data_IF_207981319304
#
_entry.id   IF_207981319304
#
_cell.length_a   1.000
_cell.length_b   1.000
_cell.length_c   1.000
_cell.angle_alpha   90.00
_cell.angle_beta   90.00
_cell.angle_gamma   90.00
#
_symmetry.space_group_name_H-M   'P 1'
#
loop_
_entity.id
_entity.type
_entity.pdbx_description
1 polymer ?
#
# COMPACT_ATOMS: atom_id res chain seq x y z
N UNK A 1 6.52 28.18 -22.67
CA UNK A 1 6.87 26.79 -23.52
C UNK A 1 6.82 25.36 -22.68
N UNK A 2 5.74 24.59 -23.32
CA UNK A 2 5.87 23.51 -22.68
C UNK A 2 6.45 22.71 -23.05
N UNK A 3 7.82 21.91 -21.81
CA UNK A 3 8.57 20.58 -22.68
C UNK A 3 7.72 19.61 -22.08
N UNK A 4 7.71 19.61 -23.84
CA UNK A 4 7.53 17.98 -24.30
C UNK A 4 8.33 16.59 -23.73
N UNK A 5 8.19 16.30 -22.30
CA UNK A 5 9.30 15.79 -21.78
C UNK A 5 8.61 13.76 -22.93
N UNK A 6 9.80 13.87 -23.37
CA UNK A 6 10.39 12.60 -23.89
C UNK A 6 9.87 11.11 -23.14
N UNK A 7 9.06 10.17 -23.76
CA UNK A 7 8.23 9.12 -22.87
C UNK A 7 8.92 8.01 -23.83
N UNK A 8 9.59 7.32 -22.66
CA UNK A 8 10.39 6.11 -23.51
C UNK A 8 9.95 4.93 -23.18
N UNK A 9 8.83 4.70 -22.65
CA UNK A 9 7.96 3.27 -22.60
C UNK A 9 6.70 3.22 -23.55
N UNK A 10 6.80 3.89 -24.59
CA UNK A 10 5.98 4.29 -25.75
C UNK A 10 6.01 3.11 -26.59
N UNK A 11 4.94 2.26 -27.19
CA UNK A 11 5.20 1.21 -28.26
C UNK A 11 5.73 1.98 -29.61
N UNK A 12 7.06 2.01 -30.22
CA UNK A 12 8.01 2.71 -31.16
C UNK A 12 8.96 3.53 -31.27
N UNK A 13 9.92 3.30 -29.76
CA UNK A 13 10.87 3.82 -29.42
C UNK A 13 11.99 2.22 -30.45
N UNK A 14 11.72 2.76 -31.37
CA UNK A 14 12.77 1.59 -31.73
C UNK A 14 13.96 1.37 -31.15
N UNK A 15 14.86 -0.18 -31.63
CA UNK A 15 15.60 -0.75 -30.71
C UNK A 15 16.84 0.00 -30.09
N UNK A 16 17.05 1.35 -30.25
CA UNK A 16 17.78 2.38 -29.69
C UNK A 16 17.59 3.42 -29.18
N UNK A 17 17.20 2.72 -27.37
CA UNK A 17 16.93 3.01 -26.22
C UNK A 17 17.92 4.06 -25.89
N UNK A 18 18.11 5.21 -26.32
CA UNK A 18 19.44 5.97 -25.88
C UNK A 18 18.80 6.77 -24.48
N UNK A 19 19.38 6.93 -22.98
CA UNK A 19 18.74 7.86 -22.32
C UNK A 19 20.26 7.01 -21.19
N UNK A 20 20.19 8.46 -20.22
CA UNK A 20 21.19 8.15 -18.70
C UNK A 20 20.63 7.79 -18.27
N UNK A 21 20.69 7.47 -16.96
CA UNK A 21 19.95 7.32 -15.27
C UNK A 21 20.92 8.16 -14.68
N UNK A 22 20.53 8.74 -13.85
CA UNK A 22 21.33 9.28 -12.24
C UNK A 22 20.52 8.76 -11.30
N UNK A 23 21.04 7.78 -10.67
CA UNK A 23 20.67 7.17 -9.50
C UNK A 23 21.05 7.97 -8.61
N UNK A 24 19.91 7.71 -7.89
CA UNK A 24 20.24 9.31 -6.50
C UNK A 24 20.07 7.91 -5.37
N UNK A 25 19.06 7.74 -4.89
CA UNK A 25 19.30 7.00 -3.94
C UNK A 25 18.07 5.21 -3.79
N UNK A 26 18.35 4.70 -3.33
CA UNK A 26 17.47 2.80 -2.77
C UNK A 26 17.48 2.98 -1.33
N UNK A 27 16.43 2.94 -0.80
CA UNK A 27 16.02 2.92 0.63
C UNK A 27 14.87 1.77 0.90
N UNK A 28 14.70 1.23 1.71
CA UNK A 28 13.89 0.42 2.58
C UNK A 28 12.88 1.85 3.62
N UNK A 29 11.44 1.92 3.39
CA UNK A 29 10.87 2.55 4.20
C UNK A 29 9.71 1.56 4.55
N UNK A 30 9.58 2.26 5.75
CA UNK A 30 8.43 2.12 6.92
C UNK A 30 8.12 3.48 7.38
N UNK A 31 6.59 3.24 7.46
CA UNK A 31 5.57 4.26 7.55
C UNK A 31 4.22 4.05 8.20
N UNK A 32 3.99 4.83 9.37
CA UNK A 32 2.92 4.66 9.76
C UNK A 32 1.83 4.95 9.14
N UNK A 33 0.49 4.34 8.91
CA UNK A 33 -0.60 5.17 8.62
C UNK A 33 -0.58 6.66 8.42
N UNK A 34 -0.29 7.55 7.70
CA UNK A 34 -0.20 8.58 7.24
C UNK A 34 -1.10 9.30 5.76
N UNK A 35 -0.80 10.19 5.53
CA UNK A 35 -1.36 10.99 4.34
C UNK A 35 -0.22 11.89 3.75
N UNK A 36 0.26 11.78 2.71
CA UNK A 36 1.64 12.87 2.51
C UNK A 36 0.99 13.46 0.67
N UNK A 37 0.95 15.17 1.53
CA UNK A 37 0.32 16.19 0.53
C UNK A 37 1.34 16.65 -0.24
N UNK A 38 2.94 16.81 0.46
CA UNK A 38 3.78 17.51 -0.21
C UNK A 38 3.75 17.62 -1.81
N UNK A 39 2.99 16.51 -2.39
CA UNK A 39 3.76 16.48 -3.70
C UNK A 39 2.11 17.20 -4.48
N UNK A 40 0.78 17.56 -3.95
CA UNK A 40 0.02 18.27 -4.43
C UNK A 40 0.08 19.76 -4.89
N UNK A 41 0.96 20.58 -4.01
CA UNK A 41 1.62 21.81 -4.01
C UNK A 41 2.69 22.10 -4.74
N UNK A 42 3.75 20.78 -4.28
CA UNK A 42 5.15 20.81 -5.01
C UNK A 42 5.17 19.74 -5.59
N UNK A 43 5.12 19.43 -7.08
CA UNK A 43 5.46 18.36 -7.74
C UNK A 43 6.94 17.66 -7.89
N UNK A 44 6.94 16.03 -8.31
CA UNK A 44 7.42 15.90 -7.69
C UNK A 44 9.08 16.25 -8.59
N UNK A 45 10.36 16.28 -7.90
CA UNK A 45 11.66 16.43 -8.23
C UNK A 45 12.38 15.52 -9.02
N UNK A 46 12.11 14.27 -8.67
CA UNK A 46 12.59 13.06 -9.40
C UNK A 46 11.63 11.60 -9.80
N UNK A 47 12.17 11.18 -10.46
CA UNK A 47 11.74 9.99 -10.73
C UNK A 47 11.40 8.67 -9.42
N UNK A 48 10.59 7.91 -9.36
CA UNK A 48 11.05 7.13 -8.36
C UNK A 48 10.24 5.70 -8.75
N UNK A 49 10.66 4.30 -8.45
CA UNK A 49 10.32 3.35 -8.10
C UNK A 49 9.84 2.53 -6.88
N UNK A 50 8.53 2.49 -6.58
CA UNK A 50 8.18 2.13 -5.34
C UNK A 50 7.53 0.56 -5.42
N UNK A 51 8.07 -0.75 -5.11
CA UNK A 51 7.88 -1.85 -4.63
C UNK A 51 7.36 -1.78 -3.45
N UNK A 52 5.95 -1.86 -3.15
CA UNK A 52 5.26 -2.30 -1.82
C UNK A 52 4.98 -3.51 -1.11
N UNK A 53 6.09 -3.82 -0.12
CA UNK A 53 5.98 -4.99 0.80
C UNK A 53 5.10 -5.04 1.88
N UNK A 54 4.85 -4.26 2.67
CA UNK A 54 3.63 -4.44 3.34
C UNK A 54 2.69 -3.91 3.82
N UNK A 55 1.77 -3.76 4.74
CA UNK A 55 0.66 -2.68 5.31
C UNK A 55 -0.21 -3.43 4.08
N UNK A 56 -1.55 -2.29 3.55
CA UNK A 56 -2.33 -1.99 2.84
C UNK A 56 -2.08 -1.39 1.72
N UNK A 57 -1.10 -0.98 1.03
CA UNK A 57 -0.46 -0.19 0.30
C UNK A 57 -0.86 1.35 0.13
N UNK A 58 -1.03 1.85 -0.87
CA UNK A 58 -0.82 3.33 -1.11
C UNK A 58 -2.21 3.74 -2.12
N UNK A 59 -3.30 4.92 -1.63
CA UNK A 59 -3.73 5.66 -2.24
C UNK A 59 -3.41 6.83 -2.57
N UNK A 60 -3.52 7.03 -4.17
CA UNK A 60 -3.00 8.58 -4.41
C UNK A 60 -4.24 8.82 -4.68
N UNK A 61 -4.16 10.00 -4.90
CA UNK A 61 -5.56 10.87 -4.97
C UNK A 61 -5.00 11.99 -6.00
N UNK A 62 -5.30 12.07 -7.24
CA UNK A 62 -4.67 13.03 -8.28
C UNK A 62 -5.61 14.52 -8.52
N UNK A 63 -4.74 15.53 -9.21
CA UNK A 63 -5.70 16.91 -8.84
C UNK A 63 -7.00 16.91 -9.76
N UNK A 64 -7.22 16.07 -10.89
CA UNK A 64 -8.81 15.82 -11.38
C UNK A 64 -9.60 14.83 -10.47
N UNK A 65 -9.00 14.93 -8.96
CA UNK A 65 -9.99 14.11 -8.19
C UNK A 65 -9.76 12.56 -8.82
N UNK A 66 -9.12 12.16 -9.93
CA UNK A 66 -9.41 10.42 -9.81
C UNK A 66 -8.37 9.48 -8.47
N UNK A 67 -8.39 8.33 -8.66
CA UNK A 67 -7.30 7.80 -7.52
C UNK A 67 -7.17 6.55 -8.24
N UNK A 68 -6.14 6.62 -7.57
CA UNK A 68 -5.11 5.07 -8.29
C UNK A 68 -4.32 4.26 -6.87
N UNK A 69 -4.49 2.94 -6.83
CA UNK A 69 -4.63 1.99 -5.26
C UNK A 69 -3.76 1.18 -5.71
N UNK A 70 -2.49 1.02 -4.89
CA UNK A 70 -1.47 0.26 -4.73
C UNK A 70 -1.74 -0.39 -4.07
N UNK A 71 -1.33 -1.79 -4.55
CA UNK A 71 -1.55 -2.89 -3.32
C UNK A 71 -0.01 -3.44 -2.76
N UNK A 72 0.34 -4.50 -1.89
CA UNK A 72 1.04 -5.21 -1.67
C UNK A 72 1.74 -6.18 -2.96
N UNK A 73 2.86 -5.80 -3.14
CA UNK A 73 3.72 -7.03 -4.73
C UNK A 73 3.45 -5.88 -5.88
N UNK A 74 2.97 -4.85 -5.74
CA UNK A 74 2.58 -3.63 -6.75
C UNK A 74 3.80 -3.00 -7.11
N UNK A 75 4.58 -2.80 -8.10
CA UNK A 75 5.47 -2.04 -8.33
C UNK A 75 5.19 -0.41 -9.27
N UNK A 76 5.47 0.71 -8.53
CA UNK A 76 4.50 2.05 -8.93
C UNK A 76 5.77 2.63 -9.08
N UNK A 77 5.57 3.19 -10.83
CA UNK A 77 6.36 4.02 -11.39
C UNK A 77 5.54 5.84 -11.01
N UNK A 78 6.28 6.42 -10.64
CA UNK A 78 6.06 8.15 -9.84
C UNK A 78 7.14 8.93 -10.93
N UNK A 79 6.54 9.40 -11.86
CA UNK A 79 6.99 10.71 -12.77
C UNK A 79 7.82 11.56 -12.22
N UNK A 80 8.95 12.46 -12.41
CA UNK A 80 9.19 13.52 -12.17
C UNK A 80 8.05 14.76 -12.60
N UNK A 81 7.67 15.61 -12.16
CA UNK A 81 6.77 16.71 -12.60
C UNK A 81 5.43 15.86 -11.81
N UNK A 82 5.32 14.56 -11.40
CA UNK A 82 3.58 14.27 -11.16
C UNK A 82 3.69 15.15 -9.64
N UNK A 83 1.81 15.33 -9.67
CA UNK A 83 1.54 15.90 -8.51
C UNK A 83 0.18 14.79 -8.09
N UNK A 84 -0.02 14.72 -6.60
CA UNK A 84 -0.59 13.98 -6.39
C UNK A 84 -0.61 14.01 -4.52
N UNK A 85 -2.00 13.52 -4.28
CA UNK A 85 -2.04 12.95 -2.25
C UNK A 85 -1.79 11.64 -2.32
N UNK A 86 -1.20 11.22 -1.70
CA UNK A 86 -0.78 10.00 -1.18
C UNK A 86 -1.53 9.59 0.29
N UNK A 87 -2.25 8.41 0.85
CA UNK A 87 -2.83 8.00 1.67
C UNK A 87 -2.07 6.87 1.98
N UNK A 88 -1.07 6.51 2.89
CA UNK A 88 -0.14 5.17 3.25
C UNK A 88 -1.09 4.45 4.30
N UNK A 89 -1.61 3.44 4.03
CA UNK A 89 -2.35 2.68 4.64
C UNK A 89 -1.98 1.23 5.31
N UNK A 90 -1.47 1.27 6.69
CA UNK A 90 -1.18 0.22 7.52
C UNK A 90 -2.18 -0.59 7.26
N UNK A 91 -1.70 -2.22 7.96
CA UNK A 91 -2.28 -3.51 7.83
C UNK A 91 -2.97 -2.60 9.17
N UNK A 92 -4.63 -2.69 9.04
CA UNK A 92 -5.55 -2.88 9.85
C UNK A 92 -5.58 -4.39 10.76
N UNK A 93 -5.12 -5.28 10.45
CA UNK A 93 -5.26 -6.58 11.10
C UNK A 93 -4.05 -6.08 12.41
N UNK A 94 -3.17 -5.36 11.84
CA UNK A 94 -2.34 -5.49 13.27
C UNK A 94 -1.88 -3.78 13.72
N UNK A 95 -1.90 -3.21 14.82
CA UNK A 95 -2.21 -2.43 15.75
C UNK A 95 -1.23 -1.73 15.61
N UNK A 96 -0.60 -0.33 15.31
CA UNK A 96 0.76 -0.21 14.84
C UNK A 96 1.42 -0.45 13.51
N UNK A 97 0.79 -1.36 12.83
CA UNK A 97 1.24 -2.27 11.45
C UNK A 97 1.93 -0.33 10.40
N UNK A 98 2.75 -1.02 10.14
CA UNK A 98 3.69 0.41 9.05
C UNK A 98 3.22 0.08 7.32
N UNK A 99 3.28 0.74 6.56
CA UNK A 99 3.50 0.54 5.30
C UNK A 99 4.81 0.60 4.83
N UNK A 100 5.19 -1.08 4.24
CA UNK A 100 6.75 -1.30 4.23
C UNK A 100 6.88 -0.97 2.92
N UNK A 101 7.84 -0.32 2.03
CA UNK A 101 7.73 -0.02 1.01
C UNK A 101 8.98 -0.30 0.59
N UNK A 102 10.09 -0.43 -0.76
CA UNK A 102 11.28 -0.76 -1.40
C UNK A 102 11.22 0.60 -2.50
N UNK A 103 12.12 1.53 -1.92
CA UNK A 103 11.77 2.94 -3.33
C UNK A 103 12.93 3.00 -3.66
N UNK A 104 13.19 3.01 -4.86
CA UNK A 104 14.41 3.55 -6.04
C UNK A 104 13.60 4.86 -6.20
N UNK A 105 14.87 5.67 -5.91
CA UNK A 105 14.70 7.59 -6.63
C UNK A 105 15.87 7.33 -7.52
N UNK A 106 15.48 8.13 -9.27
CA UNK A 106 16.32 8.84 -10.29
C UNK A 106 16.10 9.68 -10.94
N UNK A 107 16.90 10.00 -12.07
CA UNK A 107 16.35 11.02 -13.07
C UNK A 107 16.70 10.01 -14.02
N UNK A 108 16.06 10.02 -15.11
CA UNK A 108 16.50 9.88 -17.07
C UNK A 108 16.71 11.76 -17.87
N UNK A 109 17.54 10.48 -18.71
CA UNK A 109 17.96 12.01 -19.45
C UNK A 109 18.19 11.26 -20.66
N UNK A 110 17.74 12.12 -22.11
CA UNK A 110 18.16 11.76 -23.23
C UNK A 110 19.83 12.18 -23.21
N UNK A 111 20.51 11.52 -24.38
CA UNK A 111 21.74 12.15 -24.35
C UNK A 111 22.11 13.02 -24.99
N UNK A 112 21.10 13.91 -25.65
CA UNK A 112 21.14 15.08 -25.34
C UNK A 112 20.80 16.29 -24.36
N UNK A 113 20.44 15.50 -23.08
CA UNK A 113 20.45 16.10 -21.82
C UNK A 113 19.17 16.67 -21.50
N UNK A 114 17.96 16.20 -22.24
CA UNK A 114 16.94 16.39 -22.05
C UNK A 114 16.17 15.99 -20.87
N UNK A 115 14.91 15.95 -20.05
CA UNK A 115 14.81 14.99 -19.54
C UNK A 115 13.61 13.83 -19.98
N UNK A 116 13.46 12.95 -19.74
CA UNK A 116 12.92 11.81 -20.22
C UNK A 116 12.31 11.34 -19.15
N UNK A 117 10.77 10.10 -19.79
CA UNK A 117 10.50 9.74 -18.23
C UNK A 117 9.87 8.44 -19.03
N UNK A 118 10.44 7.65 -18.27
CA UNK A 118 9.13 6.07 -18.65
C UNK A 118 7.94 6.25 -18.93
N UNK A 119 6.72 6.67 -18.12
CA UNK A 119 5.53 6.73 -18.40
C UNK A 119 5.33 8.60 -18.13
N UNK A 120 3.64 8.42 -18.65
CA UNK A 120 3.40 10.20 -18.61
C UNK A 120 2.69 10.32 -16.71
N UNK A 121 2.72 9.27 -16.62
CA UNK A 121 1.48 9.22 -15.23
C UNK A 121 1.79 8.55 -14.40
N UNK A 122 1.60 8.73 -12.82
CA UNK A 122 1.64 7.09 -11.90
C UNK A 122 1.20 6.10 -12.46
N UNK A 123 1.76 5.28 -12.75
CA UNK A 123 2.11 4.00 -13.01
C UNK A 123 1.81 2.59 -12.45
N UNK A 124 1.12 1.97 -12.12
CA UNK A 124 1.13 0.35 -11.39
C UNK A 124 1.94 -0.10 -13.14
N UNK A 125 3.35 -0.72 -13.05
CA UNK A 125 3.51 -1.58 -13.78
C UNK A 125 3.30 -2.89 -13.51
N UNK A 126 3.50 -3.52 -12.46
CA UNK A 126 3.43 -4.82 -11.95
C UNK A 126 2.57 -5.16 -10.90
N UNK A 127 1.70 -5.65 -10.90
CA UNK A 127 0.88 -5.95 -9.84
C UNK A 127 0.59 -7.29 -8.93
N UNK A 128 0.39 -7.61 -7.57
CA UNK A 128 0.56 -8.22 -6.68
C UNK A 128 2.07 -9.89 -7.25
N UNK A 129 2.72 -9.15 -7.42
CA UNK A 129 4.32 -10.24 -7.87
C UNK A 129 4.98 -9.44 -6.94
N UNK A 130 6.03 -9.12 -6.45
CA UNK A 130 7.15 -8.91 -5.85
C UNK A 130 8.10 -9.47 -5.98
N UNK A 131 8.00 -10.69 -6.39
CA UNK A 131 9.82 -11.64 -6.88
C UNK A 131 10.40 -11.15 -7.58
N UNK A 132 9.56 -10.74 -9.11
CA UNK A 132 10.77 -10.32 -10.06
C UNK A 132 11.61 -8.84 -9.78
N UNK A 133 11.32 -8.00 -8.79
CA UNK A 133 11.36 -6.93 -8.13
C UNK A 133 12.48 -6.65 -6.85
N UNK A 134 12.08 -7.59 -6.08
CA UNK A 134 12.34 -7.89 -4.86
C UNK A 134 14.11 -7.94 -4.69
N UNK A 135 14.58 -8.83 -5.64
CA UNK A 135 15.98 -9.00 -5.82
C UNK A 135 17.04 -7.82 -6.02
N UNK A 136 16.37 -6.90 -7.11
CA UNK A 136 17.12 -5.87 -7.99
C UNK A 136 17.24 -4.63 -6.23
N UNK A 137 16.17 -4.51 -5.84
CA UNK A 137 16.32 -3.68 -4.66
C UNK A 137 16.78 -3.82 -3.56
N UNK A 138 16.99 -5.69 -3.22
CA UNK A 138 17.73 -5.63 -2.09
C UNK A 138 19.42 -5.44 -2.54
N UNK A 139 20.14 -5.65 -3.46
CA UNK A 139 21.23 -5.49 -4.24
C UNK A 139 21.39 -3.96 -4.22
N UNK A 140 20.58 -3.39 -4.84
CA UNK A 140 20.36 -1.35 -4.48
C UNK A 140 20.52 -0.61 -3.09
N UNK A 141 19.42 -1.43 -2.22
CA UNK A 141 19.57 -0.79 -0.94
C UNK A 141 20.94 -1.39 -0.36
N UNK A 142 21.77 -2.54 -0.11
CA UNK A 142 22.53 -3.16 0.45
C UNK A 142 23.43 -2.53 -0.47
N UNK A 143 23.88 -2.07 -1.44
CA UNK A 143 25.39 -1.12 -2.03
C UNK A 143 24.94 0.56 -1.41
N UNK A 144 23.75 1.00 -1.20
CA UNK A 144 23.27 2.21 -1.25
C UNK A 144 23.55 2.20 0.39
N UNK A 145 23.45 1.42 1.34
CA UNK A 145 23.64 1.81 2.64
C UNK A 145 25.19 1.15 2.91
N UNK A 146 25.43 0.40 2.28
CA UNK A 146 27.01 0.32 2.79
C UNK A 146 28.35 0.63 1.55
N UNK A 147 28.07 1.91 1.30
CA UNK A 147 28.84 2.88 0.57
C UNK A 147 28.55 2.47 -1.17
N UNK A 148 28.45 1.57 -0.87
CA UNK A 148 29.02 0.91 -2.51
C UNK A 148 29.14 1.42 -3.69
N UNK A 149 30.11 1.20 -4.96
CA UNK A 149 29.97 1.35 -6.12
C UNK A 149 29.02 1.98 -6.86
N UNK A 150 28.96 3.04 -7.03
CA UNK A 150 27.90 4.32 -7.87
C UNK A 150 27.92 3.22 -9.18
N UNK A 151 29.17 3.11 -9.65
CA UNK A 151 28.93 2.47 -11.19
C UNK A 151 27.89 0.85 -10.79
N UNK A 152 28.15 -0.16 -9.93
CA UNK A 152 27.35 -0.82 -9.69
C UNK A 152 26.28 -0.84 -9.29
N UNK A 153 26.04 0.43 -8.74
CA UNK A 153 23.99 0.85 -8.68
C UNK A 153 23.43 1.19 -9.92
N UNK A 154 24.58 1.73 -10.51
CA UNK A 154 23.81 2.06 -11.79
C UNK A 154 23.75 1.02 -12.96
N UNK A 155 24.77 0.25 -13.13
CA UNK A 155 24.24 -1.03 -13.64
C UNK A 155 23.26 -1.69 -13.33
N UNK A 156 22.86 -2.04 -11.98
CA UNK A 156 21.36 -2.58 -11.45
C UNK A 156 20.73 -1.59 -11.57
N UNK A 157 20.46 -0.80 -12.03
CA UNK A 157 19.35 0.27 -12.29
C UNK A 157 18.81 0.31 -13.71
N UNK A 158 20.30 0.20 -14.15
CA UNK A 158 20.18 0.25 -16.02
C UNK A 158 19.16 -1.38 -15.94
N UNK A 159 19.87 -2.52 -15.14
CA UNK A 159 19.22 -4.05 -15.78
C UNK A 159 17.44 -3.42 -15.49
N UNK A 160 17.52 -3.44 -14.15
CA UNK A 160 16.07 -2.87 -13.66
C UNK A 160 15.41 -2.18 -14.46
N UNK A 161 15.51 -1.03 -15.18
CA UNK A 161 14.64 -0.53 -16.04
C UNK A 161 14.37 -0.98 -17.00
N UNK A 162 15.59 -1.49 -17.89
CA UNK A 162 15.48 -2.50 -19.16
C UNK A 162 14.39 -3.30 -19.01
N UNK A 163 14.10 -4.26 -17.87
CA UNK A 163 13.45 -5.00 -17.95
C UNK A 163 11.84 -4.39 -17.72
N UNK A 164 11.50 -3.14 -17.08
CA UNK A 164 10.49 -2.86 -16.94
C UNK A 164 9.85 -2.20 -18.65
N UNK A 165 10.78 -1.00 -19.29
CA UNK A 165 10.22 -0.72 -19.94
C UNK A 165 9.60 -1.88 -21.44
N UNK A 166 9.87 -3.48 -21.52
CA UNK A 166 8.97 -4.07 -21.99
C UNK A 166 7.82 -4.22 -21.58
N UNK A 167 7.93 -4.47 -20.36
CA UNK A 167 6.37 -4.90 -19.94
C UNK A 167 4.92 -4.14 -20.46
N UNK A 168 4.08 -5.11 -20.49
CA UNK A 168 2.89 -4.32 -21.01
C UNK A 168 2.50 -3.64 -19.86
N UNK A 169 2.03 -2.22 -20.43
CA UNK A 169 1.64 -1.49 -18.86
C UNK A 169 0.22 -2.55 -18.56
N UNK A 170 0.55 -2.22 -17.86
CA UNK A 170 -0.85 -2.73 -16.89
C UNK A 170 -1.87 -1.84 -16.80
N UNK A 171 -2.91 -1.48 -17.79
CA UNK A 171 -3.88 -0.82 -18.20
C UNK A 171 -4.39 -0.70 -16.80
N UNK A 172 -4.20 0.56 -15.94
CA UNK A 172 -4.86 0.43 -14.95
C UNK A 172 -6.55 0.62 -15.49
N UNK A 173 -7.21 -0.61 -15.22
CA UNK A 173 -8.18 -0.64 -14.60
C UNK A 173 -8.73 -0.45 -13.27
N UNK A 174 -8.49 1.00 -13.26
CA UNK A 174 -8.89 2.14 -12.24
C UNK A 174 -9.89 2.11 -11.44
N UNK A 175 -10.75 1.51 -12.83
CA UNK A 175 -12.24 1.34 -12.02
C UNK A 175 -12.98 -0.02 -11.13
N UNK A 176 -11.90 -1.25 -11.73
CA UNK A 176 -12.20 -2.83 -10.86
C UNK A 176 -12.26 -2.98 -9.62
N UNK A 177 -11.27 -1.99 -9.14
CA UNK A 177 -11.59 -2.27 -7.61
C UNK A 177 -11.10 -1.17 -7.15
N UNK A 178 -11.28 0.28 -7.54
CA UNK A 178 -11.56 1.68 -6.49
C UNK A 178 -12.82 1.41 -5.81
N UNK A 179 -13.90 0.93 -6.23
CA UNK A 179 -15.17 0.36 -5.49
C UNK A 179 -14.88 -0.76 -4.39
N UNK A 180 -14.19 -1.72 -4.64
CA UNK A 180 -13.69 -2.44 -3.55
C UNK A 180 -12.82 -1.37 -2.92
N UNK A 181 -11.79 -0.37 -2.63
CA UNK A 181 -11.68 0.52 -1.73
C UNK A 181 -12.40 0.56 -0.98
N UNK A 182 -13.17 1.49 -1.88
CA UNK A 182 -13.92 2.39 -0.59
C UNK A 182 -14.96 1.51 0.26
N UNK A 183 -15.17 0.19 -0.80
CA UNK A 183 -15.95 -0.97 0.65
C UNK A 183 -15.23 -0.91 1.56
N UNK A 184 -13.66 -1.49 1.51
CA UNK A 184 -12.99 -1.20 2.39
C UNK A 184 -12.93 -0.14 3.39
N UNK A 185 -13.08 0.88 3.29
CA UNK A 185 -13.32 2.10 4.05
C UNK A 185 -14.81 2.13 4.37
N UNK A 186 -15.18 1.81 3.83
CA UNK A 186 -16.99 1.76 4.55
C UNK A 186 -17.01 0.65 5.76
N UNK A 187 -16.08 -0.79 5.66
CA UNK A 187 -16.24 -1.29 6.22
C UNK A 187 -15.40 -1.28 8.19
N UNK A 188 -13.92 -0.41 7.56
CA UNK A 188 -13.12 0.06 8.40
C UNK A 188 -13.31 0.87 9.29
N UNK A 189 -14.36 2.30 8.78
CA UNK A 189 -15.03 3.35 9.34
C UNK A 189 -16.17 2.62 10.03
N UNK A 190 -17.22 1.73 10.37
CA UNK A 190 -17.92 1.29 10.74
C UNK A 190 -17.70 -0.31 11.45
N UNK A 191 -16.38 -0.57 11.44
CA UNK A 191 -16.12 -1.83 11.83
C UNK A 191 -16.80 -2.48 13.11
N UNK A 192 -17.45 -1.25 14.21
CA UNK A 192 -18.32 -1.81 15.47
C UNK A 192 -19.68 -2.02 15.14
N UNK A 193 -20.07 -1.79 14.18
CA UNK A 193 -21.53 -1.44 13.68
C UNK A 193 -22.18 -2.64 12.49
N UNK A 194 -23.34 -2.71 12.80
CA UNK A 194 -23.89 -3.46 11.95
C UNK A 194 -23.94 -3.33 10.80
N UNK A 195 -23.31 -4.14 9.65
CA UNK A 195 -23.56 -2.81 8.22
C UNK A 195 -24.14 -4.39 7.48
N UNK A 196 -24.84 -4.25 6.77
CA UNK A 196 -24.77 -5.16 5.59
C UNK A 196 -23.99 -5.37 4.41
N UNK A 197 -23.58 -6.33 3.79
CA UNK A 197 -22.97 -6.38 2.54
C UNK A 197 -23.73 -6.18 1.57
N UNK A 198 -24.48 -6.18 1.46
CA UNK A 198 -25.80 -5.42 0.46
C UNK A 198 -25.70 -3.93 -0.02
N UNK A 199 -25.60 -3.83 1.03
CA UNK A 199 -26.05 -2.40 1.90
C UNK A 199 -24.55 -1.50 1.19
N UNK A 200 -23.17 -2.00 1.66
CA UNK A 200 -22.22 -1.97 1.02
C UNK A 200 -22.18 -1.98 -0.45
N UNK A 201 -22.21 -2.99 -1.12
CA UNK A 201 -21.95 -3.53 -2.46
C UNK A 201 -22.78 -2.38 -3.24
N UNK A 202 -23.79 -1.97 -3.00
CA UNK A 202 -25.14 -0.87 -3.07
C UNK A 202 -24.16 0.47 -3.43
N UNK A 203 -23.76 0.96 -2.14
CA UNK A 203 -22.68 1.47 -2.34
C UNK A 203 -21.24 1.59 -2.99
N UNK A 204 -20.90 0.70 -3.66
CA UNK A 204 -20.01 0.72 -4.63
C UNK A 204 -19.95 0.37 -5.65
N UNK A 205 -21.68 0.29 -6.12
CA UNK A 205 -22.15 0.22 -7.39
C UNK A 205 -22.12 -1.70 -8.17
N UNK A 206 -22.15 -2.96 -6.64
CA UNK A 206 -21.71 -3.41 -7.06
C UNK A 206 -23.12 -4.25 -6.82
N UNK A 207 -23.28 -5.64 -7.04
CA UNK A 207 -23.77 -6.84 -6.71
C UNK A 207 -23.81 -7.36 -5.56
N UNK A 208 -23.91 -7.80 -4.30
CA UNK A 208 -22.83 -8.52 -3.75
C UNK A 208 -22.59 -9.53 -3.84
N UNK A 209 -22.96 -10.37 -4.56
CA UNK A 209 -21.68 -11.28 -5.45
C UNK A 209 -20.60 -11.11 -5.73
N UNK A 210 -20.85 -10.19 -6.59
CA UNK A 210 -19.78 -9.24 -7.38
C UNK A 210 -18.45 -8.75 -6.39
N UNK A 211 -19.45 -8.19 -5.51
CA UNK A 211 -18.31 -7.61 -4.69
C UNK A 211 -17.96 -8.75 -3.59
N UNK A 212 -18.28 -9.65 -2.81
CA UNK A 212 -17.95 -10.44 -2.12
C UNK A 212 -16.66 -11.18 -3.10
N UNK A 213 -16.98 -11.47 -4.55
CA UNK A 213 -15.57 -12.23 -5.10
C UNK A 213 -14.50 -11.02 -5.46
N UNK A 214 -14.66 -10.15 -5.79
CA UNK A 214 -13.29 -8.87 -5.70
C UNK A 214 -13.06 -8.37 -4.77
N UNK A 215 -13.68 -8.58 -3.51
CA UNK A 215 -13.23 -8.00 -2.13
C UNK A 215 -11.95 -9.34 -1.82
N UNK A 216 -12.76 -10.02 -2.20
CA UNK A 216 -11.76 -11.55 -1.38
C UNK A 216 -10.10 -11.64 -2.31
N UNK A 217 -10.71 -11.24 -3.64
CA UNK A 217 -9.37 -11.45 -4.77
C UNK A 217 -8.64 -10.27 -4.46
N UNK A 218 -9.19 -9.21 -4.03
CA UNK A 218 -7.94 -7.39 -3.37
C UNK A 218 -7.95 -7.63 -2.34
N UNK A 219 -8.07 -8.63 -1.10
CA UNK A 219 -7.74 -8.62 0.57
C UNK A 219 -7.48 -9.87 0.79
N UNK A 220 -7.78 -11.15 -0.22
CA UNK A 220 -6.82 -12.53 0.48
C UNK A 220 -8.42 -13.30 0.60
N UNK A 221 -9.31 -11.92 1.85
CA UNK A 221 -10.46 -12.35 3.11
C UNK A 221 -12.02 -12.34 2.23
N UNK A 222 -12.65 -12.76 3.08
CA UNK A 222 -14.12 -12.23 2.63
C UNK A 222 -14.67 -10.89 3.43
N UNK A 223 -15.69 -10.34 3.07
CA UNK A 223 -15.31 -8.72 3.97
C UNK A 223 -16.23 -9.04 5.28
N UNK A 224 -16.83 -10.03 5.30
CA UNK A 224 -17.50 -10.77 7.03
C UNK A 224 -15.57 -11.03 7.77
N UNK A 225 -14.78 -11.38 7.14
CA UNK A 225 -13.59 -12.08 7.82
C UNK A 225 -12.99 -10.67 7.68
N UNK A 226 -13.00 -10.06 6.85
CA UNK A 226 -11.83 -8.81 7.31
C UNK A 226 -12.18 -7.93 8.25
N UNK A 227 -13.91 -7.93 8.55
CA UNK A 227 -14.66 -6.96 9.78
C UNK A 227 -14.26 -7.55 10.71
N UNK A 228 -14.41 -9.32 10.84
CA UNK A 228 -13.66 -9.72 11.94
C UNK A 228 -12.22 -9.74 12.87
N UNK A 229 -11.57 -9.73 11.43
CA UNK A 229 -10.06 -9.16 11.96
C UNK A 229 -9.82 -7.84 12.51
N UNK A 230 -10.56 -6.65 12.02
CA UNK A 230 -10.32 -5.64 12.55
C UNK A 230 -11.42 -5.54 13.79
N UNK A 231 -11.96 -5.82 14.34
CA UNK A 231 -13.07 -6.37 15.51
C UNK A 231 -11.78 -6.74 16.70
N UNK A 232 -11.13 -7.92 16.24
CA UNK A 232 -10.07 -8.99 16.69
C UNK A 232 -8.62 -7.50 17.05
N UNK A 233 -8.63 -7.06 16.42
CA UNK A 233 -7.37 -6.30 16.54
C UNK A 233 -7.93 -5.02 17.66
N UNK A 234 -8.84 -4.31 17.34
CA UNK A 234 -9.14 -3.06 17.86
C UNK A 234 -9.34 -3.96 19.53
N UNK A 235 -10.41 -4.63 19.53
CA UNK A 235 -10.06 -5.24 21.22
C UNK A 235 -9.35 -6.23 21.67
N UNK A 236 -8.19 -6.53 21.19
CA UNK A 236 -6.52 -7.10 21.45
C UNK A 236 -5.71 -5.22 21.92
N UNK A 237 -5.98 -4.46 21.31
CA UNK A 237 -5.66 -2.76 22.20
C UNK A 237 -6.25 -3.08 22.64
N UNK A 238 -7.43 -2.65 23.17
CA UNK A 238 -8.15 -1.52 24.13
C UNK A 238 -7.78 -2.78 25.04
N UNK A 239 -7.96 -4.48 24.80
CA UNK A 239 -7.53 -4.84 26.49
C UNK A 239 -6.15 -5.15 26.78
N UNK A 240 -5.21 -4.43 26.39
CA UNK A 240 -3.79 -4.00 26.60
C UNK A 240 -3.87 -2.08 27.05
N UNK A 241 -4.15 -1.89 26.54
CA UNK A 241 -4.01 0.31 26.80
C UNK A 241 -4.59 0.49 27.59
N UNK A 242 -5.76 -0.81 27.99
CA UNK A 242 -7.00 0.24 28.76
C UNK A 242 -7.66 -0.65 30.27
N UNK A 243 -8.07 0.31 30.85
CA UNK A 243 -9.00 -0.87 32.75
C UNK A 243 -10.16 -1.07 32.33
N UNK A 244 -10.76 -0.51 31.27
CA UNK A 244 -12.59 -0.46 30.54
C UNK A 244 -12.74 -2.07 31.34
N UNK A 245 -14.00 -2.11 31.39
CA UNK A 245 -14.36 -3.62 31.63
C UNK A 245 -14.76 -4.77 30.64
N UNK A 246 -14.78 -5.50 30.70
CA UNK A 246 -14.86 -6.65 29.52
C UNK A 246 -16.72 -6.25 28.84
N UNK A 247 -17.44 -5.77 29.56
CA UNK A 247 -18.74 -5.62 29.28
C UNK A 247 -18.47 -3.86 28.33
N UNK A 248 -17.69 -3.05 28.58
CA UNK A 248 -17.22 -2.00 27.87
C UNK A 248 -16.72 -1.90 26.74
N UNK A 249 -15.45 -3.39 26.55
CA UNK A 249 -14.76 -3.84 25.41
C UNK A 249 -16.09 -4.40 24.50
N UNK A 250 -16.60 -5.05 24.82
CA UNK A 250 -17.53 -6.03 24.15
C UNK A 250 -18.83 -5.32 23.02
N UNK A 251 -19.32 -3.90 24.15
CA UNK A 251 -20.18 -3.01 23.57
C UNK A 251 -19.11 -2.07 23.12
N UNK A 252 -17.83 -1.50 23.29
CA UNK A 252 -17.50 -1.31 22.09
C UNK A 252 -16.94 -1.89 20.67
N UNK A 253 -17.01 -2.96 21.18
CA UNK A 253 -16.75 -3.78 19.19
C UNK A 253 -17.98 -3.94 18.70
N UNK A 254 -18.91 -3.52 19.09
CA UNK A 254 -20.58 -3.99 18.78
C UNK A 254 -21.28 -5.21 19.24
N UNK A 255 -21.07 -5.83 20.33
CA UNK A 255 -21.54 -6.83 20.79
C UNK A 255 -22.68 -6.39 22.06
N UNK A 256 -23.97 -7.24 21.63
CA UNK A 256 -24.62 -6.53 22.92
C UNK A 256 -24.72 -7.23 24.22
N UNK A 257 -23.66 -8.61 24.21
CA UNK A 257 -23.85 -9.42 24.60
C UNK A 257 -21.92 -9.65 24.98
N UNK A 258 -21.76 -9.55 26.06
CA UNK A 258 -20.41 -9.96 27.02
C UNK A 258 -19.85 -11.54 26.62
N UNK A 259 -20.69 -12.16 26.71
CA UNK A 259 -20.53 -14.08 26.43
C UNK A 259 -20.35 -14.07 25.00
N UNK A 260 -21.26 -13.41 24.00
CA UNK A 260 -20.75 -13.92 22.75
C UNK A 260 -19.53 -13.36 22.54
N UNK A 261 -19.26 -11.88 23.33
CA UNK A 261 -18.05 -11.92 22.98
C UNK A 261 -16.93 -12.17 22.96
N UNK A 262 -16.92 -12.70 24.32
CA UNK A 262 -16.11 -13.66 25.18
C UNK A 262 -15.76 -14.75 24.30
N UNK A 263 -17.03 -15.41 23.44
CA UNK A 263 -16.83 -16.52 23.00
C UNK A 263 -15.92 -16.31 21.18
N UNK A 264 -16.79 -15.32 20.93
CA UNK A 264 -15.85 -14.80 19.76
C UNK A 264 -14.53 -14.27 19.75
N UNK A 265 -14.06 -13.74 21.00
CA UNK A 265 -12.65 -13.87 21.64
C UNK A 265 -12.20 -14.86 21.35
N UNK A 266 -12.72 -15.83 22.19
CA UNK A 266 -11.97 -17.57 22.63
C UNK A 266 -11.47 -18.02 21.18
N UNK A 267 -12.49 -18.28 20.40
CA UNK A 267 -12.16 -19.22 19.20
C UNK A 267 -11.18 -18.34 18.22
N UNK A 268 -10.89 -17.01 18.14
CA UNK A 268 -9.87 -16.69 17.00
C UNK A 268 -8.83 -16.39 17.85
N UNK A 269 -8.77 -16.37 19.34
CA UNK A 269 -7.47 -15.53 20.08
C UNK A 269 -6.31 -17.04 20.95
N UNK A 270 -7.14 -18.41 21.07
CA UNK A 270 -6.84 -18.83 21.72
C UNK A 270 -6.88 -18.98 23.74
N UNK A 271 -7.49 -18.06 23.82
CA UNK A 271 -7.71 -17.61 25.17
C UNK A 271 -8.57 -16.45 25.17
N UNK A 272 -9.41 -16.51 26.59
CA UNK A 272 -10.43 -15.12 27.05
C UNK A 272 -9.83 -14.09 26.78
N UNK A 273 -10.67 -13.16 26.57
CA UNK A 273 -10.09 -11.99 26.73
C UNK A 273 -9.67 -11.14 28.19
N UNK A 274 -10.01 -11.85 29.21
CA UNK A 274 -9.29 -11.54 30.53
C UNK A 274 -8.50 -12.04 30.56
N UNK A 275 -7.65 -13.63 30.21
CA UNK A 275 -6.58 -14.05 30.18
C UNK A 275 -5.88 -13.20 29.21
N UNK A 276 -6.22 -12.93 28.01
CA UNK A 276 -5.28 -12.21 27.10
C UNK A 276 -5.14 -10.87 27.55
N UNK A 277 -5.83 -9.84 28.33
CA UNK A 277 -5.58 -8.83 28.74
C UNK A 277 -4.15 -9.14 30.20
N UNK A 278 -4.87 -10.15 31.06
CA UNK A 278 -3.40 -10.34 31.99
C UNK A 278 -1.93 -10.92 31.68
N UNK A 279 -1.95 -11.29 30.60
CA UNK A 279 -0.63 -12.10 30.07
C UNK A 279 0.18 -10.46 29.18
N UNK A 280 -0.50 -9.75 28.63
CA UNK A 280 -0.29 -9.48 27.58
C UNK A 280 -0.17 -7.50 28.36
N UNK A 281 -0.55 -7.04 29.08
CA UNK A 281 -0.82 -5.97 30.08
C UNK A 281 0.46 -5.87 30.92
N UNK A 282 1.09 -6.92 31.32
CA UNK A 282 1.93 -6.95 32.27
C UNK A 282 3.32 -6.99 31.75
N UNK A 283 3.08 -7.42 30.31
CA UNK A 283 5.04 -7.55 29.33
C UNK A 283 4.65 -5.55 28.77
N UNK A 284 4.00 -5.06 28.28
CA UNK A 284 3.76 -3.81 28.47
C UNK A 284 4.21 -2.58 29.36
N UNK A 285 4.06 -3.24 30.76
CA UNK A 285 4.68 -2.10 31.69
C UNK A 285 5.93 -3.00 32.10
N UNK A 286 6.92 -3.94 31.52
CA UNK A 286 8.07 -4.08 32.03
C UNK A 286 9.30 -3.77 30.98
N UNK A 287 8.29 -3.18 29.73
CA UNK A 287 9.57 -2.65 28.99
C UNK A 287 10.08 -0.83 29.06
N UNK A 288 9.41 -0.22 29.72
CA UNK A 288 9.29 0.98 30.19
C UNK A 288 10.62 1.29 31.65
#
# INVERSE_FOLDING_TARGET
MKSTSTIIAQKGYGSNRQFDIRFINAKFHRWIPTTVDIFEKMPRGDDALFLYTGGQGAVYTFPDGSTMTAGIGDLVYLPVGSQYVVRLNGDPLRPGSTLDYMGMVFRLHTFSGETCRLYDKVTIISKHDPSPWYRYYERLIKLYTECGSYLEMASIAYEFIDKIIDLPVVSTDSGRYDSIVKGIGIITDNWNKECKIADIACSCNMSPQNFRLLFKEYTGLTPSEYRQSIIMEKTKHMLVSTDISMSAVASFAGFSDQFYFSRFFCERAGISPLKYRKRYKKESLSEV
#
